data_IF_327634507015
#
_entry.id   IF_327634507015
#
_cell.length_a   1.000
_cell.length_b   1.000
_cell.length_c   1.000
_cell.angle_alpha   90.00
_cell.angle_beta   90.00
_cell.angle_gamma   90.00
#
_symmetry.space_group_name_H-M   'P 1'
#
loop_
_entity.id
_entity.type
_entity.pdbx_description
1 polymer ?
#
# COMPACT_ATOMS: atom_id res chain seq x y z
N UNK A 1 12.14 33.62 5.64
CA UNK A 1 12.23 31.90 6.36
C UNK A 1 11.06 31.06 5.59
N UNK A 2 11.88 30.34 4.78
CA UNK A 2 10.96 29.53 4.20
C UNK A 2 11.29 28.02 4.52
N UNK A 3 10.54 27.41 5.64
CA UNK A 3 10.02 25.76 5.83
C UNK A 3 8.67 25.60 6.17
N UNK A 4 7.94 24.99 4.47
CA UNK A 4 6.99 24.22 5.00
C UNK A 4 7.40 23.06 3.92
N UNK A 5 7.44 22.16 4.84
CA UNK A 5 8.23 20.71 4.68
C UNK A 5 6.84 19.93 4.05
N UNK A 6 6.58 20.12 2.57
CA UNK A 6 5.82 19.01 2.19
C UNK A 6 6.19 17.59 2.08
N UNK A 7 5.59 17.25 2.99
CA UNK A 7 6.27 15.76 3.03
C UNK A 7 5.53 14.56 2.93
N UNK A 8 4.10 15.11 3.03
CA UNK A 8 2.85 13.86 3.26
C UNK A 8 2.61 13.63 2.00
N UNK A 9 2.77 13.68 0.98
CA UNK A 9 2.29 13.18 -0.03
C UNK A 9 2.79 11.78 -0.76
N UNK A 10 4.57 11.55 -0.37
CA UNK A 10 4.62 10.03 -0.74
C UNK A 10 4.32 9.49 0.21
N UNK A 11 3.85 9.51 1.33
CA UNK A 11 3.24 8.37 2.32
C UNK A 11 2.51 7.56 1.82
N UNK A 12 1.25 8.08 1.15
CA UNK A 12 0.31 7.20 0.64
C UNK A 12 1.01 5.95 -0.53
N UNK A 13 1.92 6.84 -1.76
CA UNK A 13 2.19 5.81 -2.58
C UNK A 13 3.40 5.35 -2.13
N UNK A 14 4.30 5.19 -1.16
CA UNK A 14 4.94 4.26 -0.79
C UNK A 14 4.20 2.86 -0.46
N UNK A 15 3.42 3.44 1.09
CA UNK A 15 2.41 1.91 1.42
C UNK A 15 1.79 1.28 0.45
N UNK A 16 1.11 2.11 -0.74
CA UNK A 16 0.84 1.19 -1.82
C UNK A 16 1.62 0.06 -2.45
N UNK A 17 2.96 0.60 -2.46
CA UNK A 17 3.63 -0.15 -3.73
C UNK A 17 4.18 -1.06 -2.51
N UNK A 18 4.19 -0.80 -1.61
CA UNK A 18 4.70 -2.14 -0.67
C UNK A 18 3.71 -2.84 -0.36
N UNK A 19 2.37 -2.38 -0.21
CA UNK A 19 1.44 -3.70 -0.51
C UNK A 19 1.37 -4.29 -1.55
N UNK A 20 1.49 -3.77 -3.14
CA UNK A 20 1.76 -4.88 -4.13
C UNK A 20 3.07 -5.56 -4.23
N UNK A 21 4.67 -5.10 -3.52
CA UNK A 21 5.38 -5.95 -3.29
C UNK A 21 5.16 -7.22 -2.63
N UNK A 22 4.26 -7.06 -1.35
CA UNK A 22 3.67 -7.90 -0.34
C UNK A 22 2.52 -8.89 -1.39
N UNK A 23 1.88 -8.70 -2.24
CA UNK A 23 1.20 -9.26 -2.78
C UNK A 23 2.11 -10.12 -3.15
N UNK A 24 2.77 -9.18 -4.54
CA UNK A 24 4.03 -10.31 -5.30
C UNK A 24 5.01 -11.27 -4.58
N UNK A 25 5.10 -10.93 -3.15
CA UNK A 25 5.87 -11.99 -2.79
C UNK A 25 4.96 -13.19 -2.27
N UNK A 26 3.32 -12.91 -1.92
CA UNK A 26 2.64 -13.80 -1.41
C UNK A 26 2.45 -15.06 -2.94
N UNK A 27 2.45 -14.35 -4.08
CA UNK A 27 2.30 -15.03 -5.50
C UNK A 27 3.33 -16.11 -5.05
N UNK A 28 4.94 -15.71 -5.09
CA UNK A 28 5.83 -16.15 -4.88
C UNK A 28 6.27 -17.43 -3.94
N UNK A 29 5.74 -17.35 -2.87
CA UNK A 29 5.15 -17.76 -1.44
C UNK A 29 4.59 -18.65 -2.10
N UNK A 30 3.21 -18.98 -2.26
CA UNK A 30 2.27 -19.80 -2.88
C UNK A 30 2.72 -20.57 -3.95
N UNK A 31 3.43 -20.51 -5.13
CA UNK A 31 4.09 -20.99 -6.12
C UNK A 31 5.12 -21.99 -5.62
N UNK A 32 5.75 -21.41 -4.39
CA UNK A 32 7.07 -22.67 -3.25
C UNK A 32 6.08 -23.66 -2.32
N UNK A 33 4.68 -23.60 -2.28
CA UNK A 33 3.73 -24.50 -1.82
C UNK A 33 3.95 -23.76 -0.39
N UNK A 34 4.29 -22.72 0.39
CA UNK A 34 4.28 -21.81 1.53
C UNK A 34 2.88 -21.17 1.92
N UNK A 35 1.75 -21.81 1.36
CA UNK A 35 -0.01 -21.02 1.81
C UNK A 35 0.26 -20.15 2.38
N UNK A 36 0.99 -20.79 3.72
CA UNK A 36 0.45 -19.63 5.40
C UNK A 36 1.12 -18.27 5.02
N UNK A 37 2.24 -18.35 4.63
CA UNK A 37 2.71 -17.15 4.22
C UNK A 37 2.12 -16.41 3.26
N UNK A 38 2.01 -16.91 2.21
CA UNK A 38 1.37 -16.03 0.82
C UNK A 38 -0.14 -16.06 1.34
N UNK A 39 -0.80 -17.05 2.21
CA UNK A 39 -2.31 -15.99 2.98
C UNK A 39 -1.98 -15.10 3.87
N UNK A 40 -1.06 -14.81 4.13
CA UNK A 40 -0.60 -13.71 5.04
C UNK A 40 -0.30 -12.43 4.62
N UNK A 41 0.56 -12.93 3.42
CA UNK A 41 0.88 -11.43 2.60
C UNK A 41 0.14 -10.75 1.81
N UNK A 42 -0.69 -12.21 1.34
CA UNK A 42 -1.84 -11.59 0.62
C UNK A 42 -2.58 -10.70 1.81
N UNK A 43 -3.18 -10.81 2.67
CA UNK A 43 -4.13 -10.81 3.72
C UNK A 43 -3.29 -8.89 4.17
N UNK A 44 -2.07 -8.80 4.05
CA UNK A 44 -1.04 -7.55 4.70
C UNK A 44 -1.82 -6.61 3.31
N UNK A 45 -1.56 -7.00 2.32
CA UNK A 45 -1.40 -6.11 0.93
C UNK A 45 -2.41 -5.92 0.80
N UNK A 46 -4.21 -6.30 1.09
CA UNK A 46 -5.15 -5.85 0.95
C UNK A 46 -5.81 -4.67 1.98
N UNK A 47 -4.60 -4.69 3.64
CA UNK A 47 -5.09 -3.64 4.04
C UNK A 47 -4.42 -2.54 3.94
N UNK A 48 -3.04 -2.62 3.48
CA UNK A 48 -2.27 -1.63 3.14
C UNK A 48 -2.66 -0.81 1.64
N UNK A 49 -3.66 -1.68 1.23
CA UNK A 49 -4.41 -0.89 -0.38
C UNK A 49 -5.51 -0.22 0.07
N UNK A 50 -6.36 -1.15 1.26
CA UNK A 50 -7.66 -0.37 1.59
C UNK A 50 -7.31 0.96 2.83
N UNK A 51 -5.97 1.17 3.28
CA UNK A 51 -5.49 2.45 4.06
C UNK A 51 -5.64 3.39 2.92
N UNK A 52 -4.19 3.30 1.72
CA UNK A 52 -4.24 3.96 1.25
C UNK A 52 -5.20 4.94 0.25
N UNK A 53 -5.82 3.85 -0.19
CA UNK A 53 -7.18 3.72 -1.47
C UNK A 53 -8.10 4.92 -0.59
N UNK A 54 -8.17 5.02 1.09
CA UNK A 54 -8.92 5.58 1.81
C UNK A 54 -8.14 7.24 1.97
N UNK A 55 -7.12 7.05 2.30
CA UNK A 55 -6.28 8.33 2.53
C UNK A 55 -6.12 9.01 0.99
N UNK A 56 -6.01 8.57 0.10
CA UNK A 56 -6.02 9.15 -1.27
C UNK A 56 -7.69 9.73 -1.63
N UNK A 57 -8.93 9.00 -1.30
CA UNK A 57 -9.95 9.43 -1.17
C UNK A 57 -10.24 11.00 0.00
N UNK A 58 -9.23 11.05 1.05
CA UNK A 58 -9.67 12.02 1.97
C UNK A 58 -9.15 12.93 1.75
N UNK A 59 -7.67 13.04 0.67
CA UNK A 59 -6.95 14.18 0.09
C UNK A 59 -7.54 14.60 -0.89
N UNK A 60 -8.65 15.38 -1.34
CA UNK A 60 -9.51 16.26 -2.29
C UNK A 60 -9.32 15.46 -3.71
N UNK A 61 -10.35 14.93 -4.11
CA UNK A 61 -10.55 15.32 -5.08
C UNK A 61 -11.48 16.05 -5.16
N UNK A 62 -11.77 17.33 -4.98
CA UNK A 62 -12.53 18.53 -5.23
C UNK A 62 -11.87 18.70 -6.71
N UNK A 63 -11.50 18.20 -7.38
CA UNK A 63 -11.72 19.20 -8.65
C UNK A 63 -12.86 18.53 -9.52
N UNK A 64 -12.89 19.37 -10.30
CA UNK A 64 -14.35 19.44 -11.26
C UNK A 64 -14.45 18.64 -12.73
#
# INVERSE_FOLDING_TARGET
MVESRRGIYLLPNLLTTLGLFAGFYGIIAAVNGVFDTAALAIFLAGIMDGLDGRVARMTNTQSK
#
